data_IF_461012117217
#
_entry.id   IF_461012117217
#
_cell.length_a   1.000
_cell.length_b   1.000
_cell.length_c   1.000
_cell.angle_alpha   90.00
_cell.angle_beta   90.00
_cell.angle_gamma   90.00
#
_symmetry.space_group_name_H-M   'P 1'
#
loop_
_entity.id
_entity.type
_entity.pdbx_description
1 polymer ?
#
# COMPACT_ATOMS: atom_id res chain seq x y z
N UNK A 1 -12.30 -8.16 35.92
CA UNK A 1 -11.48 -8.25 34.64
C UNK A 1 -10.67 -7.21 34.19
N UNK A 2 -9.49 -7.75 34.27
CA UNK A 2 -8.48 -6.54 33.13
C UNK A 2 -9.12 -5.79 32.22
N UNK A 3 -9.08 -4.54 32.21
CA UNK A 3 -9.52 -3.78 30.97
C UNK A 3 -9.12 -4.48 29.36
N UNK A 4 -7.95 -5.15 29.53
CA UNK A 4 -6.83 -5.38 28.50
C UNK A 4 -7.73 -6.89 27.91
N UNK A 5 -7.95 -7.68 29.01
CA UNK A 5 -9.11 -8.78 29.15
C UNK A 5 -9.92 -9.22 28.71
N UNK A 6 -10.92 -7.77 28.18
CA UNK A 6 -11.96 -7.87 27.81
C UNK A 6 -12.38 -8.68 26.27
N UNK A 7 -13.33 -8.76 26.07
CA UNK A 7 -13.61 -9.17 24.61
C UNK A 7 -13.56 -8.04 23.48
N UNK A 8 -12.90 -7.68 22.63
CA UNK A 8 -13.19 -6.87 22.22
C UNK A 8 -12.53 -6.94 20.36
N UNK A 9 -12.84 -6.50 19.43
CA UNK A 9 -12.08 -6.84 18.04
C UNK A 9 -11.31 -5.18 17.56
N UNK A 10 -10.32 -5.75 16.77
CA UNK A 10 -9.37 -4.57 16.64
C UNK A 10 -9.16 -4.50 15.24
N UNK A 11 -9.50 -3.76 14.19
CA UNK A 11 -9.27 -3.66 12.97
C UNK A 11 -8.72 -2.92 12.71
N UNK A 12 -7.99 -2.78 11.64
CA UNK A 12 -6.86 -2.07 11.36
C UNK A 12 -6.98 -2.41 9.19
N UNK A 13 -6.77 -0.72 8.79
CA UNK A 13 -7.26 -0.92 7.46
C UNK A 13 -5.92 -0.08 6.89
N UNK A 14 -5.10 -1.12 6.42
CA UNK A 14 -3.87 0.00 5.70
C UNK A 14 -4.26 0.33 4.16
N UNK A 15 -3.98 1.80 4.01
CA UNK A 15 -4.30 2.32 2.56
C UNK A 15 -3.34 3.16 2.27
N UNK A 16 -2.95 3.52 0.97
CA UNK A 16 -2.83 4.54 0.40
C UNK A 16 -2.90 6.27 0.78
N UNK A 17 -1.84 6.96 1.20
CA UNK A 17 -2.57 8.05 1.89
C UNK A 17 -3.07 9.03 0.80
N UNK A 18 -4.18 10.10 1.35
CA UNK A 18 -4.48 10.83 0.32
C UNK A 18 -5.48 9.90 -1.07
N UNK A 19 -5.17 9.05 -1.32
CA UNK A 19 -5.96 8.21 -2.56
C UNK A 19 -6.82 7.29 -1.67
N UNK A 20 -6.50 6.76 -0.96
CA UNK A 20 -7.87 6.21 -0.36
C UNK A 20 -8.01 6.39 1.19
N UNK A 21 -7.38 7.51 1.67
CA UNK A 21 -8.13 8.40 2.76
C UNK A 21 -9.56 8.06 3.11
N UNK A 22 -10.47 8.81 2.31
CA UNK A 22 -11.69 8.51 2.31
C UNK A 22 -12.57 7.67 2.79
N UNK A 23 -11.79 6.56 1.54
CA UNK A 23 -12.38 5.18 1.58
C UNK A 23 -12.23 4.46 2.64
N UNK A 24 -11.26 4.53 3.26
CA UNK A 24 -10.72 4.02 4.80
C UNK A 24 -11.77 4.83 5.72
N UNK A 25 -11.47 5.98 5.90
CA UNK A 25 -12.40 6.36 7.04
C UNK A 25 -13.84 6.26 6.95
N UNK A 26 -14.55 5.94 5.43
CA UNK A 26 -15.89 5.66 5.51
C UNK A 26 -16.16 4.27 5.44
N UNK A 27 -15.16 3.07 5.13
CA UNK A 27 -15.05 2.02 5.62
C UNK A 27 -15.28 1.92 6.92
N UNK A 28 -14.21 2.26 7.89
CA UNK A 28 -14.31 2.28 9.32
C UNK A 28 -15.68 2.91 10.08
N UNK A 29 -16.08 4.15 9.58
CA UNK A 29 -17.27 4.73 9.97
C UNK A 29 -18.15 3.68 10.13
N UNK A 30 -18.50 2.98 8.73
CA UNK A 30 -19.42 2.46 8.74
C UNK A 30 -19.38 0.89 9.38
N UNK A 31 -18.26 0.33 9.60
CA UNK A 31 -18.00 -0.93 10.67
C UNK A 31 -18.67 -0.44 12.04
N UNK A 32 -17.93 0.86 12.58
CA UNK A 32 -18.59 1.48 13.82
C UNK A 32 -20.32 1.80 13.82
N UNK A 33 -21.00 1.98 12.96
CA UNK A 33 -22.83 2.20 13.00
C UNK A 33 -23.31 0.75 12.76
N UNK A 34 -22.32 -0.53 11.87
CA UNK A 34 -23.16 -1.43 11.76
C UNK A 34 -22.54 -2.05 13.59
N UNK A 35 -21.56 -1.82 13.89
CA UNK A 35 -21.61 -2.40 15.41
C UNK A 35 -22.54 -2.11 16.33
N UNK A 36 -22.46 -0.70 16.24
CA UNK A 36 -23.27 -0.12 17.00
C UNK A 36 -25.17 -0.59 16.94
N UNK A 37 -25.44 -0.74 15.94
CA UNK A 37 -26.82 -0.93 15.14
C UNK A 37 -26.83 -2.92 16.11
N UNK A 38 -25.75 -3.41 16.16
CA UNK A 38 -25.87 -5.25 17.06
C UNK A 38 -25.43 -4.52 18.38
N UNK A 39 -25.62 -3.80 18.63
CA UNK A 39 -25.59 -3.17 20.25
C UNK A 39 -24.40 -3.32 20.69
N UNK A 40 -23.14 -2.79 20.30
CA UNK A 40 -21.82 -3.07 20.50
C UNK A 40 -21.83 -1.47 20.63
N UNK A 41 -20.38 -1.38 21.47
CA UNK A 41 -19.78 0.15 21.72
C UNK A 41 -18.51 0.05 20.76
N UNK A 42 -18.72 1.07 19.74
CA UNK A 42 -17.59 1.00 18.77
C UNK A 42 -17.27 2.51 18.82
N UNK A 43 -15.51 2.81 17.98
CA UNK A 43 -15.38 3.95 17.62
C UNK A 43 -14.50 3.80 16.67
N UNK A 44 -13.78 4.79 15.78
CA UNK A 44 -12.48 4.61 14.70
C UNK A 44 -12.11 5.93 14.73
N UNK A 45 -10.71 5.44 14.73
CA UNK A 45 -9.75 6.92 14.37
C UNK A 45 -8.74 6.52 13.66
N UNK A 46 -8.33 7.45 12.63
CA UNK A 46 -6.78 7.74 11.56
C UNK A 46 -5.69 7.20 13.09
N UNK A 47 -4.37 6.59 12.30
CA UNK A 47 -3.18 6.74 13.04
C UNK A 47 -2.69 8.23 13.00
N UNK A 48 -2.56 8.93 13.91
CA UNK A 48 -2.38 10.10 14.44
C UNK A 48 -0.85 10.58 13.84
N UNK A 49 0.22 9.63 13.97
CA UNK A 49 1.33 9.99 13.38
C UNK A 49 1.44 9.60 11.65
N UNK A 50 0.72 9.50 11.08
CA UNK A 50 -0.06 9.35 9.29
C UNK A 50 -0.46 10.78 8.80
N UNK A 51 -0.65 11.75 10.26
CA UNK A 51 -1.05 12.94 9.92
C UNK A 51 -0.39 14.43 9.63
N UNK A 52 0.01 14.83 8.76
CA UNK A 52 -0.71 14.97 7.65
C UNK A 52 -0.52 14.16 6.79
N UNK A 53 -1.39 13.11 6.01
CA UNK A 53 -1.16 12.29 5.65
C UNK A 53 -0.18 12.64 3.59
N UNK A 54 -0.06 11.67 3.27
CA UNK A 54 1.14 12.38 1.90
C UNK A 54 0.67 11.37 0.43
N UNK A 55 0.63 11.55 -0.42
CA UNK A 55 0.44 11.04 -1.72
C UNK A 55 0.54 9.40 -1.56
N UNK A 56 0.26 8.52 -1.75
CA UNK A 56 0.72 7.29 -2.16
C UNK A 56 1.36 6.58 -0.80
N UNK A 57 1.72 7.27 0.10
CA UNK A 57 2.59 6.70 1.62
C UNK A 57 1.45 6.19 2.73
N UNK A 58 2.03 4.94 2.89
CA UNK A 58 1.08 4.04 3.86
C UNK A 58 0.42 4.25 4.70
N UNK A 59 -0.84 4.45 4.87
CA UNK A 59 -1.43 4.73 6.50
C UNK A 59 -2.28 3.75 6.96
N UNK A 60 -2.41 3.92 8.01
CA UNK A 60 -3.55 2.94 8.89
C UNK A 60 -4.43 3.98 9.63
N UNK A 61 -5.91 3.07 8.98
CA UNK A 61 -7.15 3.25 10.13
C UNK A 61 -7.86 2.48 10.77
N UNK A 62 -8.31 2.36 12.05
CA UNK A 62 -8.51 1.68 13.09
C UNK A 62 -10.00 1.46 13.28
N UNK A 63 -10.48 0.24 13.85
CA UNK A 63 -11.80 0.47 14.16
C UNK A 63 -11.88 -0.64 15.35
N UNK A 64 -12.30 0.06 16.74
CA UNK A 64 -12.62 -0.63 17.76
C UNK A 64 -14.37 -1.32 17.83
N UNK A 65 -14.32 -2.37 18.36
CA UNK A 65 -15.31 -2.69 19.30
C UNK A 65 -15.82 -3.70 19.90
N UNK A 66 -16.35 -3.56 21.68
CA UNK A 66 -16.50 -4.54 22.22
C UNK A 66 -17.93 -4.72 23.00
N UNK A 67 -18.51 -5.90 23.07
CA UNK A 67 -19.76 -6.26 23.74
C UNK A 67 -19.45 -6.19 25.03
N UNK A 68 -18.44 -5.76 26.02
CA UNK A 68 -18.73 -5.64 27.51
C UNK A 68 -17.91 -4.03 27.72
N UNK A 69 -17.46 -3.94 27.27
CA UNK A 69 -16.40 -2.49 27.42
C UNK A 69 -17.34 -1.10 27.29
N UNK A 70 -17.20 0.02 28.30
CA UNK A 70 -18.01 1.23 28.39
C UNK A 70 -16.96 1.53 27.41
N UNK A 71 -17.74 3.01 26.90
CA UNK A 71 -16.85 3.77 25.75
C UNK A 71 -15.78 4.27 26.40
N UNK A 72 -15.91 4.91 27.74
CA UNK A 72 -14.87 5.30 28.21
C UNK A 72 -13.61 4.53 28.56
N UNK A 73 -14.37 3.18 28.52
CA UNK A 73 -13.05 2.10 29.16
C UNK A 73 -12.31 1.69 27.58
N UNK A 74 -13.46 1.56 26.52
CA UNK A 74 -12.56 1.18 24.99
C UNK A 74 -11.88 2.04 24.55
N UNK A 75 -12.02 3.23 24.89
CA UNK A 75 -11.40 4.71 24.29
C UNK A 75 -10.06 4.55 25.25
N UNK A 76 -10.09 4.54 26.25
CA UNK A 76 -8.79 4.61 27.62
C UNK A 76 -7.85 3.45 27.44
N UNK A 77 -8.35 2.27 26.73
CA UNK A 77 -7.56 1.13 26.31
C UNK A 77 -7.26 0.77 24.86
N UNK A 78 -7.76 2.05 23.83
CA UNK A 78 -7.54 1.52 22.42
C UNK A 78 -7.17 2.95 22.03
N UNK A 79 -7.92 4.54 22.14
CA UNK A 79 -7.87 5.87 21.95
C UNK A 79 -6.69 6.43 22.09
N UNK A 80 -6.41 6.32 23.33
CA UNK A 80 -4.79 6.79 23.96
C UNK A 80 -3.79 6.38 23.31
N UNK A 81 -3.79 5.51 22.42
CA UNK A 81 -2.57 4.55 21.43
C UNK A 81 -2.47 5.26 20.09
N UNK A 82 -1.04 5.88 19.89
CA UNK A 82 -0.99 6.00 18.69
C UNK A 82 -1.25 4.97 17.49
N UNK A 83 -0.95 3.96 18.24
CA UNK A 83 -0.90 2.28 17.18
C UNK A 83 -1.46 1.28 18.01
N UNK A 84 -2.58 0.25 17.41
CA UNK A 84 -3.02 -1.02 17.54
C UNK A 84 -1.77 -1.42 17.66
N UNK A 85 -1.27 -2.36 19.13
CA UNK A 85 -1.08 -3.36 19.58
C UNK A 85 -0.89 -4.32 19.11
N UNK A 86 -2.20 -4.90 18.99
CA UNK A 86 -3.01 -6.23 18.66
C UNK A 86 -4.06 -5.57 17.26
N UNK A 87 -4.50 -6.46 16.22
CA UNK A 87 -4.62 -6.75 15.22
C UNK A 87 -5.98 -7.96 14.82
N UNK A 88 -6.91 -8.25 15.26
CA UNK A 88 -7.91 -9.36 15.07
C UNK A 88 -8.56 -9.33 13.48
N UNK A 89 -8.72 -8.31 12.80
CA UNK A 89 -8.91 -8.01 11.44
C UNK A 89 -8.44 -7.14 10.59
N UNK A 90 -7.32 -7.40 9.60
CA UNK A 90 -6.37 -6.60 8.89
C UNK A 90 -6.90 -6.85 7.68
N UNK A 91 -6.97 -4.99 6.74
CA UNK A 91 -7.61 -5.07 5.58
C UNK A 91 -6.51 -4.53 5.09
N UNK A 92 -6.37 -4.53 3.74
CA UNK A 92 -5.40 -4.08 3.04
C UNK A 92 -5.92 -3.90 1.72
N UNK A 93 -6.17 -2.59 1.19
CA UNK A 93 -6.99 -2.21 0.03
C UNK A 93 -6.48 -2.02 -0.95
N UNK A 94 -4.81 -2.25 -1.18
CA UNK A 94 -4.15 -2.03 -1.90
C UNK A 94 -3.00 -2.70 -1.64
N UNK A 95 -2.96 -4.34 -2.72
CA UNK A 95 -1.92 -5.20 -1.96
C UNK A 95 -0.57 -5.00 -2.69
N UNK A 96 0.13 -4.40 -3.30
CA UNK A 96 1.06 -3.35 -3.36
C UNK A 96 2.42 -3.09 -1.74
N UNK A 97 1.33 -3.21 -0.88
CA UNK A 97 1.58 -2.64 0.28
C UNK A 97 2.10 -4.07 0.97
N UNK A 98 1.99 -5.25 0.50
CA UNK A 98 2.87 -6.40 0.78
C UNK A 98 4.19 -6.48 1.10
N UNK A 99 4.84 -5.53 -0.07
CA UNK A 99 5.96 -5.39 0.24
C UNK A 99 6.71 -4.30 1.13
N UNK A 100 6.37 -4.14 1.97
CA UNK A 100 5.98 -3.53 3.28
C UNK A 100 5.16 -2.02 3.02
N UNK A 101 4.94 -1.60 4.40
CA UNK A 101 4.47 -0.40 4.96
C UNK A 101 5.45 0.59 5.86
N UNK A 102 5.68 1.70 5.34
CA UNK A 102 6.52 2.65 6.40
C UNK A 102 5.70 4.03 6.18
N UNK A 103 5.37 4.48 7.06
CA UNK A 103 4.71 5.62 7.13
C UNK A 103 5.51 6.70 7.31
N UNK A 104 6.79 6.19 8.37
CA UNK A 104 7.72 7.72 8.61
C UNK A 104 8.76 6.92 8.83
N UNK A 105 10.25 7.50 8.84
CA UNK A 105 11.66 6.94 8.31
C UNK A 105 11.90 6.58 10.26
N UNK A 106 10.77 7.04 10.84
CA UNK A 106 11.60 6.09 12.08
C UNK A 106 10.80 4.67 12.80
N UNK A 107 9.88 4.43 11.93
CA UNK A 107 9.08 3.37 12.17
C UNK A 107 9.57 2.55 11.07
N UNK A 108 10.71 2.62 10.21
CA UNK A 108 11.24 1.72 9.19
C UNK A 108 10.00 0.83 7.83
N UNK A 109 10.70 0.44 7.23
CA UNK A 109 9.41 -1.31 6.43
C UNK A 109 9.49 -2.03 7.70
N UNK A 110 8.02 -2.18 7.16
CA UNK A 110 7.45 -2.82 8.27
C UNK A 110 6.47 -3.76 7.38
N UNK A 111 6.04 -5.23 7.87
CA UNK A 111 5.05 -6.26 7.03
C UNK A 111 3.32 -5.52 6.97
N UNK A 112 2.59 -5.89 6.40
CA UNK A 112 1.14 -5.34 6.66
C UNK A 112 0.61 -6.21 7.46
N UNK A 113 1.46 -7.56 8.31
CA UNK A 113 0.66 -8.38 9.13
C UNK A 113 1.52 -7.90 10.11
N UNK A 114 2.23 -7.25 10.79
CA UNK A 114 3.21 -6.82 12.18
C UNK A 114 2.19 -7.10 13.20
N UNK A 115 1.24 -6.51 13.37
CA UNK A 115 0.35 -6.63 14.24
C UNK A 115 -0.61 -7.92 14.80
N UNK A 116 -0.61 -8.57 13.85
CA UNK A 116 -1.79 -9.72 13.90
C UNK A 116 -1.75 -10.39 15.17
N UNK A 117 -2.48 -10.93 16.05
CA UNK A 117 -2.67 -12.06 16.60
C UNK A 117 -3.30 -13.60 16.22
N UNK A 118 -2.84 -14.54 16.93
CA UNK A 118 -3.62 -15.60 16.39
C UNK A 118 -5.13 -15.58 16.19
N UNK A 119 -5.02 -16.73 15.26
CA UNK A 119 -6.47 -16.63 14.45
C UNK A 119 -6.94 -15.38 14.32
N UNK A 120 -6.18 -14.18 13.73
CA UNK A 120 -6.75 -13.20 13.12
C UNK A 120 -6.79 -13.04 11.82
N UNK A 121 -7.64 -12.36 10.58
CA UNK A 121 -7.50 -12.57 9.22
C UNK A 121 -7.21 -11.51 8.47
N UNK A 122 -6.61 -11.16 8.21
CA UNK A 122 -5.76 -10.60 6.91
C UNK A 122 -6.14 -10.45 5.51
N UNK A 123 -7.01 -9.43 4.75
CA UNK A 123 -8.15 -9.43 3.78
C UNK A 123 -7.44 -8.60 3.06
N UNK A 124 -7.36 -9.04 1.84
CA UNK A 124 -6.32 -8.34 0.31
C UNK A 124 -7.50 -7.96 -0.40
N UNK A 125 -7.68 -7.13 -0.89
CA UNK A 125 -8.24 -6.62 -1.85
C UNK A 125 -7.35 -6.76 -2.93
N UNK A 126 -7.13 -7.92 -3.85
CA UNK A 126 -6.06 -8.56 -4.81
C UNK A 126 -7.07 -9.01 -6.21
N UNK A 127 -6.63 -9.49 -6.90
CA UNK A 127 -6.51 -10.48 -8.27
C UNK A 127 -5.76 -11.65 -8.23
N UNK A 128 -4.15 -11.21 -7.08
CA UNK A 128 -3.12 -12.58 -6.71
C UNK A 128 -3.67 -13.61 -6.39
N UNK A 129 -2.87 -14.62 -6.46
CA UNK A 129 -2.79 -16.08 -5.89
C UNK A 129 -2.31 -16.15 -4.19
N UNK A 130 -2.72 -17.00 -3.37
CA UNK A 130 -2.44 -16.93 -2.07
C UNK A 130 -0.78 -16.91 -2.07
N UNK A 131 -0.35 -18.15 -2.88
CA UNK A 131 1.10 -18.05 -2.80
C UNK A 131 2.21 -16.78 -3.50
N UNK A 132 1.90 -16.06 -4.62
CA UNK A 132 1.71 -15.05 -4.34
C UNK A 132 1.72 -13.77 -3.62
N UNK A 133 1.13 -13.83 -2.08
CA UNK A 133 0.90 -12.81 -1.66
C UNK A 133 1.53 -13.40 0.18
N UNK A 134 1.97 -14.82 -0.17
CA UNK A 134 2.76 -14.97 1.25
C UNK A 134 4.49 -15.30 0.90
N UNK A 135 4.49 -14.96 -0.43
CA UNK A 135 5.78 -14.75 -0.66
C UNK A 135 6.61 -13.77 -0.23
N UNK A 136 5.24 -12.50 0.08
CA UNK A 136 5.90 -11.34 0.96
C UNK A 136 5.72 -11.25 2.09
N UNK A 137 4.87 -11.75 2.63
CA UNK A 137 4.42 -11.65 4.15
C UNK A 137 5.26 -12.52 5.50
N UNK A 138 5.17 -11.83 6.51
CA UNK A 138 6.62 -12.09 7.19
C UNK A 138 5.88 -13.49 8.27
N UNK A 139 6.53 -14.68 8.29
CA UNK A 139 6.20 -15.49 8.85
C UNK A 139 5.83 -15.49 10.40
N UNK A 140 4.88 -16.02 10.75
CA UNK A 140 4.50 -15.80 12.12
C UNK A 140 4.68 -17.12 13.15
N UNK A 141 4.92 -17.12 14.19
CA UNK A 141 5.11 -18.51 15.53
C UNK A 141 3.70 -18.60 15.67
N UNK A 142 2.55 -18.43 14.80
CA UNK A 142 1.11 -18.59 15.32
C UNK A 142 0.22 -19.00 14.15
N UNK A 143 -0.72 -19.53 13.89
CA UNK A 143 -1.59 -19.52 12.97
C UNK A 143 -2.88 -18.12 12.89
N UNK A 144 -2.88 -18.45 11.59
CA UNK A 144 -3.81 -17.01 11.42
C UNK A 144 -4.68 -17.25 9.84
N UNK A 145 -5.44 -16.54 9.54
CA UNK A 145 -5.98 -16.42 7.73
C UNK A 145 -5.52 -15.22 7.01
N UNK A 146 -5.21 -15.70 5.95
CA UNK A 146 -5.52 -14.69 5.04
C UNK A 146 -6.76 -14.98 3.73
N UNK A 147 -7.13 -13.72 3.45
CA UNK A 147 -8.36 -13.66 2.86
C UNK A 147 -7.99 -12.98 1.34
N UNK A 148 -8.75 -13.76 0.17
CA UNK A 148 -8.46 -12.21 -1.15
C UNK A 148 -9.96 -12.43 -1.88
N UNK A 149 -10.68 -10.67 -1.85
CA UNK A 149 -11.30 -10.38 -1.90
C UNK A 149 -11.06 -9.33 -3.26
N UNK A 150 -11.58 -10.40 -4.62
CA UNK A 150 -11.05 -10.14 -5.78
C UNK A 150 -11.03 -8.77 -6.36
N UNK A 151 -10.41 -7.89 -6.77
CA UNK A 151 -10.16 -6.36 -7.17
C UNK A 151 -9.05 -5.62 -7.03
N UNK A 152 -9.09 -4.89 -7.92
CA UNK A 152 -7.96 -3.60 -7.40
C UNK A 152 -7.77 -2.73 -6.30
N UNK A 153 -6.76 -2.24 -6.29
CA UNK A 153 -6.48 -0.64 -5.53
C UNK A 153 -7.98 0.40 -6.56
N UNK A 154 -8.82 0.64 -5.12
CA UNK A 154 -9.76 1.66 -6.34
C UNK A 154 -9.27 2.93 -5.61
N UNK A 155 -8.60 3.62 -6.74
CA UNK A 155 -7.79 5.32 -6.81
C UNK A 155 -8.89 6.08 -7.91
N UNK A 156 -9.05 7.27 -7.54
CA UNK A 156 -9.81 8.08 -8.38
C UNK A 156 -9.11 9.44 -8.41
N UNK A 157 -8.07 9.58 -8.08
CA UNK A 157 -7.38 11.04 -8.09
C UNK A 157 -7.67 11.41 -6.67
N UNK A 158 -6.63 13.07 -6.49
CA UNK A 158 -6.41 13.35 -5.18
C UNK A 158 -7.98 13.16 -4.52
N UNK A 159 -8.24 12.74 -3.14
CA UNK A 159 -9.25 12.85 -2.36
C UNK A 159 -10.64 11.70 -2.55
N UNK A 160 -10.00 11.44 -3.16
CA UNK A 160 -11.46 10.54 -4.14
C UNK A 160 -10.83 9.16 -4.69
N UNK A 161 -12.15 8.24 -4.20
CA UNK A 161 -11.95 6.79 -4.88
C UNK A 161 -13.06 6.33 -5.62
N UNK A 162 -13.06 5.12 -6.65
CA UNK A 162 -13.24 5.18 -7.68
C UNK A 162 -14.65 4.43 -6.85
N UNK A 163 -15.90 4.73 -7.66
CA UNK A 163 -17.67 4.19 -7.20
C UNK A 163 -17.65 3.11 -7.50
N UNK A 164 -16.58 1.96 -7.48
CA UNK A 164 -16.31 0.41 -7.50
C UNK A 164 -17.09 -0.49 -6.33
N UNK A 165 -17.49 -0.06 -5.92
CA UNK A 165 -18.12 -0.24 -4.02
C UNK A 165 -17.14 -1.31 -3.23
N UNK A 166 -15.87 -0.47 -3.77
CA UNK A 166 -15.03 -1.18 -2.86
C UNK A 166 -15.00 -1.04 -1.65
N UNK A 167 -15.54 -0.05 -1.07
CA UNK A 167 -16.35 0.67 0.22
C UNK A 167 -17.15 -0.82 1.27
N UNK A 168 -18.23 -0.94 0.11
CA UNK A 168 -19.46 -1.85 0.42
C UNK A 168 -19.07 -3.73 0.29
N UNK A 169 -17.79 -3.67 -0.44
CA UNK A 169 -17.54 -5.02 -0.68
C UNK A 169 -16.78 -4.93 0.65
N UNK A 170 -15.88 -4.40 1.12
CA UNK A 170 -14.68 -5.03 2.26
C UNK A 170 -15.96 -4.85 3.25
N UNK A 171 -17.18 -4.31 3.64
CA UNK A 171 -18.02 -4.28 4.65
C UNK A 171 -18.29 -6.19 4.96
N UNK A 172 -19.01 -6.22 3.31
CA UNK A 172 -19.26 -7.75 3.11
C UNK A 172 -18.25 -8.69 3.70
N UNK A 173 -16.80 -8.24 3.16
CA UNK A 173 -16.32 -9.25 3.77
C UNK A 173 -15.51 -9.33 4.84
N UNK A 174 -15.73 -8.25 6.04
CA UNK A 174 -15.11 -8.18 7.38
C UNK A 174 -16.36 -9.15 7.46
N UNK A 175 -17.65 -9.02 7.58
CA UNK A 175 -18.74 -10.01 8.23
C UNK A 175 -18.46 -11.64 7.69
N UNK A 176 -17.44 -11.98 6.36
CA UNK A 176 -17.27 -12.98 5.95
C UNK A 176 -15.64 -13.54 6.96
N UNK A 177 -15.05 -12.90 7.05
CA UNK A 177 -13.50 -13.06 7.99
C UNK A 177 -13.92 -13.32 9.09
N UNK A 178 -15.01 -12.78 9.93
CA UNK A 178 -15.15 -12.49 11.14
C UNK A 178 -16.70 -12.02 11.58
N UNK A 179 -17.59 -13.15 11.72
CA UNK A 179 -19.13 -12.58 11.91
C UNK A 179 -19.13 -11.71 13.46
N UNK A 180 -18.45 -12.11 14.90
CA UNK A 180 -18.01 -11.63 15.76
C UNK A 180 -18.10 -10.81 15.94
N UNK A 181 -17.23 -9.70 15.00
CA UNK A 181 -17.31 -8.12 14.28
C UNK A 181 -18.44 -7.89 14.21
N UNK A 182 -18.74 -7.98 13.06
CA UNK A 182 -20.31 -7.92 12.52
C UNK A 182 -20.90 -8.67 11.76
N UNK A 183 -21.83 -8.99 12.20
CA UNK A 183 -22.80 -10.08 10.99
C UNK A 183 -23.20 -9.56 9.43
N UNK A 184 -23.50 -10.42 8.42
CA UNK A 184 -23.94 -10.16 6.99
C UNK A 184 -25.27 -9.48 7.14
N UNK A 185 -26.07 -9.77 8.32
CA UNK A 185 -27.73 -9.41 8.09
C UNK A 185 -27.25 -7.66 8.70
N UNK A 186 -27.42 -7.49 9.42
CA UNK A 186 -26.51 -5.61 9.91
C UNK A 186 -26.23 -4.75 8.66
N UNK A 187 -24.67 -6.25 8.10
CA UNK A 187 -23.97 -5.58 6.84
C UNK A 187 -25.25 -4.68 5.63
N UNK A 188 -26.41 -6.26 5.28
CA UNK A 188 -27.19 -5.81 4.23
C UNK A 188 -28.06 -5.11 4.57
N UNK A 189 -28.75 -4.57 5.91
CA UNK A 189 -29.79 -3.90 6.40
C UNK A 189 -29.27 -2.43 6.28
N UNK A 190 -28.03 -2.02 6.94
CA UNK A 190 -27.40 -0.89 6.72
C UNK A 190 -26.87 -0.36 5.38
N UNK A 191 -26.13 -1.10 4.64
CA UNK A 191 -26.00 -0.86 3.57
C UNK A 191 -27.05 -0.61 2.27
N UNK A 192 -28.03 -1.20 2.47
CA UNK A 192 -29.46 -0.94 1.85
C UNK A 192 -30.30 -0.10 2.11
N UNK A 193 -30.72 0.74 3.62
CA UNK A 193 -30.85 1.75 3.77
C UNK A 193 -30.24 3.00 3.91
N UNK A 194 -28.62 3.10 3.59
CA UNK A 194 -27.90 4.26 3.53
C UNK A 194 -27.57 3.92 1.75
N UNK A 195 -27.08 3.29 1.00
CA UNK A 195 -26.84 3.04 -0.32
C UNK A 195 -27.71 2.47 -0.95
N UNK A 196 -29.19 1.47 -0.64
CA UNK A 196 -29.77 1.15 -1.67
C UNK A 196 -29.26 0.07 -1.91
N UNK A 197 -30.37 -0.99 -2.53
CA UNK A 197 -30.17 -2.27 -3.04
C UNK A 197 -29.67 -2.97 -3.95
N UNK A 198 -28.54 -2.07 -4.63
CA UNK A 198 -27.94 -2.43 -5.63
C UNK A 198 -26.01 -2.41 -4.78
N UNK A 199 -25.83 -1.67 -3.91
CA UNK A 199 -24.67 -1.58 -3.00
C UNK A 199 -24.77 -2.97 -2.40
N UNK A 200 -25.80 -3.01 -1.76
CA UNK A 200 -26.14 -4.16 -0.57
C UNK A 200 -26.12 -5.76 -1.15
N UNK A 201 -26.17 -5.78 -2.67
CA UNK A 201 -26.15 -7.23 -3.47
C UNK A 201 -24.89 -6.97 -3.48
N UNK A 202 -24.14 -5.98 -3.85
CA UNK A 202 -21.87 -6.23 -3.71
C UNK A 202 -22.13 -6.08 -3.05
N UNK A 203 -22.38 -5.93 -1.07
CA UNK A 203 -21.85 -6.39 0.13
C UNK A 203 -21.92 -8.01 -0.13
N UNK A 204 -23.55 -8.32 -0.10
CA UNK A 204 -23.72 -9.56 -0.22
C UNK A 204 -22.54 -10.40 -1.48
N UNK A 205 -22.47 -10.64 -2.64
CA UNK A 205 -21.26 -10.39 -3.54
C UNK A 205 -20.44 -11.08 -3.04
N UNK A 206 -19.75 -9.76 -2.18
CA UNK A 206 -18.47 -9.57 -1.51
C UNK A 206 -18.04 -10.74 -0.16
N UNK A 207 -19.32 -10.54 0.30
CA UNK A 207 -19.21 -12.34 1.63
C UNK A 207 -18.83 -13.48 0.84
N UNK A 208 -19.89 -13.51 -0.62
CA UNK A 208 -19.44 -15.20 -0.73
C UNK A 208 -18.25 -15.35 -1.76
N UNK A 209 -17.85 -14.23 -2.47
CA UNK A 209 -16.71 -14.12 -3.20
C UNK A 209 -15.42 -14.43 -2.24
N UNK A 210 -15.05 -13.93 -0.98
CA UNK A 210 -14.07 -13.81 -0.61
C UNK A 210 -13.81 -15.26 -0.03
N UNK A 211 -12.36 -15.69 -0.92
CA UNK A 211 -11.78 -16.79 -0.42
C UNK A 211 -10.85 -16.81 0.84
N UNK A 212 -10.62 -17.77 1.33
CA UNK A 212 -10.05 -17.97 2.68
C UNK A 212 -9.06 -18.72 3.00
N UNK A 213 -8.03 -18.53 2.80
CA UNK A 213 -6.96 -19.77 3.65
C UNK A 213 -6.42 -19.89 4.60
N UNK A 214 -5.98 -21.05 5.45
CA UNK A 214 -5.47 -20.91 6.60
C UNK A 214 -4.18 -20.66 6.39
N UNK A 215 -3.27 -19.95 7.19
CA UNK A 215 -1.60 -19.74 7.23
C UNK A 215 -1.26 -20.22 8.28
N UNK A 216 -0.17 -21.14 8.54
CA UNK A 216 0.33 -21.92 9.37
C UNK A 216 1.27 -21.35 10.04
N UNK A 217 1.93 -21.79 11.54
CA UNK A 217 3.05 -21.51 12.17
C UNK A 217 3.97 -21.50 10.78
N UNK A 218 5.41 -20.76 10.73
CA UNK A 218 6.47 -20.49 10.16
C UNK A 218 6.34 -20.47 8.42
N UNK A 219 4.86 -20.52 8.06
CA UNK A 219 4.78 -20.08 6.38
C UNK A 219 5.10 -18.85 6.34
N UNK A 220 5.20 -18.25 5.25
CA UNK A 220 5.91 -16.71 5.02
C UNK A 220 7.44 -16.30 4.83
N UNK A 221 7.85 -15.63 5.02
CA UNK A 221 9.13 -15.19 4.84
C UNK A 221 9.78 -14.50 6.23
N UNK A 222 11.19 -14.87 6.23
CA UNK A 222 12.34 -13.66 6.87
C UNK A 222 11.99 -12.55 6.86
N UNK A 223 11.47 -11.30 7.34
CA UNK A 223 11.27 -10.08 6.97
C UNK A 223 12.81 -9.76 6.83
N UNK A 224 13.11 -8.91 5.72
CA UNK A 224 14.26 -8.32 5.78
C UNK A 224 15.12 -7.30 6.46
N UNK A 225 13.78 -6.49 6.39
CA UNK A 225 14.39 -5.04 7.07
C UNK A 225 14.10 -5.44 8.98
N UNK A 226 15.55 -4.05 9.40
CA UNK A 226 15.21 -4.28 10.95
C UNK A 226 14.46 -2.92 11.37
N UNK A 227 13.94 -3.20 12.58
CA UNK A 227 13.20 -2.18 13.33
C UNK A 227 14.70 -1.16 13.42
N UNK A 228 14.14 -0.02 13.28
CA UNK A 228 14.60 1.17 13.42
C UNK A 228 15.19 1.19 15.18
N UNK A 229 16.44 1.22 15.52
CA UNK A 229 16.75 1.59 16.64
C UNK A 229 16.73 3.26 17.13
N UNK A 230 15.65 3.63 17.72
CA UNK A 230 15.66 5.53 17.99
C UNK A 230 16.53 5.44 19.49
N UNK A 231 17.06 7.09 19.07
CA UNK A 231 17.79 7.28 20.06
C UNK A 231 16.94 7.60 21.34
N UNK A 232 17.75 7.33 22.36
CA UNK A 232 16.83 7.56 23.67
C UNK A 232 16.86 9.44 23.44
N UNK A 233 15.90 9.90 24.65
CA UNK A 233 16.30 10.99 24.97
C UNK A 233 17.64 11.70 25.21
N UNK A 234 18.26 11.00 26.11
CA UNK A 234 19.94 11.36 26.63
C UNK A 234 20.93 11.76 25.67
N UNK A 235 20.35 10.77 24.47
CA UNK A 235 21.60 10.67 23.55
C UNK A 235 21.27 11.64 21.88
N UNK A 236 20.41 12.23 22.57
CA UNK A 236 19.80 13.72 21.71
C UNK A 236 20.46 14.68 21.93
N UNK A 237 21.06 15.39 20.68
CA UNK A 237 22.18 16.57 20.87
C UNK A 237 21.44 17.56 21.59
N UNK A 238 22.73 18.69 22.20
CA UNK A 238 21.69 20.00 22.84
C UNK A 238 21.17 20.79 21.68
N UNK A 239 19.77 20.98 21.60
CA UNK A 239 18.86 21.61 20.40
C UNK A 239 18.51 20.73 19.10
N UNK A 240 17.66 21.29 18.44
CA UNK A 240 17.12 20.51 17.33
C UNK A 240 18.20 20.26 16.20
N UNK A 241 18.93 20.09 15.98
CA UNK A 241 20.05 19.94 14.56
C UNK A 241 20.11 18.20 14.64
N UNK A 242 19.77 18.90 12.91
CA UNK A 242 19.48 17.65 12.13
C UNK A 242 20.86 18.25 10.99
N UNK A 243 21.92 16.79 10.90
CA UNK A 243 22.81 16.85 10.06
C UNK A 243 22.19 16.49 8.87
N UNK A 244 22.78 17.89 7.83
CA UNK A 244 22.15 17.81 6.63
C UNK A 244 22.99 16.47 5.68
N UNK A 245 22.40 15.66 4.74
CA UNK A 245 23.43 14.46 3.89
C UNK A 245 24.19 15.36 3.01
N UNK A 246 25.37 14.90 3.70
CA UNK A 246 26.95 15.32 3.03
C UNK A 246 26.55 15.09 1.03
N UNK A 247 26.73 16.05 0.55
CA UNK A 247 26.71 16.66 -0.65
C UNK A 247 27.48 15.49 -1.69
N UNK A 248 27.69 15.00 -2.34
CA UNK A 248 28.70 14.27 -3.26
C UNK A 248 28.08 14.06 -4.58
N UNK A 249 28.58 15.21 -5.25
CA UNK A 249 28.59 14.28 -6.91
C UNK A 249 29.01 13.33 -7.60
N UNK A 250 28.64 12.18 -7.28
CA UNK A 250 29.56 11.09 -8.25
C UNK A 250 28.68 10.91 -9.33
N UNK A 251 29.36 11.06 -10.52
CA UNK A 251 28.22 10.12 -11.68
C UNK A 251 28.74 8.72 -11.72
N UNK A 252 27.41 8.38 -11.90
CA UNK A 252 27.30 6.40 -12.20
C UNK A 252 26.29 6.47 -11.51
N UNK A 253 25.34 5.00 -11.44
CA UNK A 253 24.18 4.62 -10.89
C UNK A 253 24.50 4.66 -9.46
N UNK A 254 23.10 5.70 -8.32
CA UNK A 254 23.57 5.79 -7.07
C UNK A 254 24.35 6.51 -6.58
N UNK A 255 24.73 7.73 -7.48
CA UNK A 255 25.95 8.83 -7.25
C UNK A 255 25.08 9.64 -6.33
N UNK A 256 23.99 9.98 -6.69
CA UNK A 256 23.61 11.50 -6.00
C UNK A 256 22.78 10.91 -4.22
N UNK A 257 23.59 11.53 -3.29
CA UNK A 257 23.51 11.40 -1.71
C UNK A 257 21.82 12.00 -1.52
N UNK A 258 21.34 10.82 -0.43
CA UNK A 258 19.92 10.62 -0.46
C UNK A 258 20.01 10.24 1.05
N UNK A 259 18.89 10.55 1.77
CA UNK A 259 18.65 10.70 3.05
C UNK A 259 18.98 8.83 3.22
N UNK A 260 19.55 8.21 4.02
CA UNK A 260 19.25 6.88 4.06
C UNK A 260 18.42 5.98 4.82
N UNK A 261 17.62 6.88 5.86
CA UNK A 261 16.93 6.91 6.63
C UNK A 261 15.32 7.54 6.36
N UNK A 262 15.32 7.73 5.06
CA UNK A 262 14.06 7.99 4.52
C UNK A 262 13.92 7.66 3.27
N UNK A 263 13.84 6.33 2.79
CA UNK A 263 13.35 5.40 2.11
C UNK A 263 12.12 5.72 1.39
N UNK A 264 11.27 5.72 0.51
CA UNK A 264 10.13 5.79 -0.27
C UNK A 264 9.35 5.07 -1.28
N UNK A 265 10.10 3.93 -1.04
CA UNK A 265 10.53 2.76 -2.57
C UNK A 265 8.83 1.92 -2.29
N UNK A 266 8.42 1.94 -0.61
CA UNK A 266 7.38 1.05 -0.19
C UNK A 266 5.63 1.67 -0.44
N UNK A 267 6.18 3.24 -1.12
CA UNK A 267 4.54 4.38 -1.31
C UNK A 267 3.96 4.09 -3.07
N UNK A 268 5.08 2.77 -4.00
CA UNK A 268 4.62 2.83 -5.26
C UNK A 268 3.56 1.93 -5.21
N UNK A 269 2.75 2.11 -6.31
CA UNK A 269 1.96 1.51 -6.55
C UNK A 269 2.37 0.80 -8.08
N UNK A 270 2.88 1.88 -8.56
CA UNK A 270 3.86 1.37 -9.71
C UNK A 270 5.17 2.28 -9.94
N UNK A 271 5.74 1.65 -10.92
CA UNK A 271 7.11 2.06 -11.10
C UNK A 271 7.06 2.22 -12.65
N UNK A 272 7.98 3.42 -12.57
CA UNK A 272 8.63 3.59 -14.04
C UNK A 272 9.84 2.70 -14.40
N UNK A 273 8.96 1.96 -15.83
CA UNK A 273 10.29 1.23 -16.61
C UNK A 273 10.99 1.55 -17.74
N UNK A 274 12.17 1.34 -18.05
CA UNK A 274 13.06 2.39 -19.39
C UNK A 274 13.81 1.40 -20.24
N UNK A 275 13.03 2.12 -21.55
CA UNK A 275 13.59 1.70 -22.77
C UNK A 275 14.92 2.73 -23.06
N UNK A 276 16.22 1.93 -22.44
CA UNK A 276 17.27 3.13 -22.84
C UNK A 276 17.80 3.18 -23.97
N UNK A 277 17.43 2.17 -25.01
CA UNK A 277 17.60 2.10 -26.72
C UNK A 277 16.85 2.91 -27.22
N UNK A 278 15.68 3.54 -26.76
CA UNK A 278 14.82 4.90 -27.30
C UNK A 278 14.96 5.81 -26.95
N UNK A 279 15.90 6.18 -25.41
CA UNK A 279 16.54 7.38 -24.88
C UNK A 279 16.96 8.15 -25.70
N UNK A 280 16.55 9.53 -25.95
CA UNK A 280 17.20 10.82 -26.51
C UNK A 280 18.50 11.48 -25.67
N UNK A 281 18.45 11.54 -24.59
CA UNK A 281 18.91 11.82 -23.43
C UNK A 281 18.72 12.85 -23.14
N UNK A 282 17.55 13.74 -23.05
CA UNK A 282 16.89 14.67 -23.31
C UNK A 282 16.86 15.97 -21.90
N UNK A 283 17.14 14.97 -20.93
CA UNK A 283 17.13 15.40 -19.28
C UNK A 283 15.71 15.67 -18.95
N UNK A 284 14.78 15.55 -19.43
CA UNK A 284 13.25 16.22 -19.08
C UNK A 284 12.48 15.22 -17.85
N UNK A 285 13.03 13.93 -17.87
CA UNK A 285 12.95 12.60 -16.98
C UNK A 285 13.91 13.28 -15.96
N UNK A 286 14.77 13.61 -15.42
CA UNK A 286 15.34 13.67 -14.17
C UNK A 286 14.89 15.34 -13.98
N UNK A 287 14.62 16.02 -14.30
CA UNK A 287 14.07 17.64 -13.95
C UNK A 287 12.82 17.83 -13.36
N UNK A 288 11.94 16.71 -14.24
CA UNK A 288 10.78 16.61 -13.70
C UNK A 288 10.22 15.87 -13.00
N UNK A 289 11.47 15.19 -11.94
CA UNK A 289 11.10 13.80 -10.87
C UNK A 289 11.56 14.46 -9.49
N UNK A 290 10.13 15.26 -9.19
CA UNK A 290 9.78 16.04 -7.78
C UNK A 290 10.87 15.55 -6.06
N UNK A 291 11.32 14.09 -6.71
CA UNK A 291 12.06 13.46 -5.93
C UNK A 291 13.68 13.53 -6.07
N UNK A 292 14.10 13.68 -7.20
CA UNK A 292 14.81 13.37 -7.85
C UNK A 292 15.75 12.04 -7.67
N UNK A 293 15.43 11.08 -7.98
CA UNK A 293 15.43 9.68 -8.00
C UNK A 293 16.39 9.19 -8.99
N UNK A 294 16.77 9.73 -10.66
CA UNK A 294 17.49 9.95 -11.20
C UNK A 294 19.00 10.01 -11.05
N UNK A 295 19.69 9.05 -11.48
CA UNK A 295 21.33 9.02 -11.26
C UNK A 295 21.77 9.00 -12.70
N UNK A 296 22.22 10.18 -13.03
CA UNK A 296 23.23 9.93 -14.66
C UNK A 296 24.35 9.53 -14.40
N UNK A 297 24.11 8.23 -15.70
CA UNK A 297 25.15 7.80 -15.94
C UNK A 297 26.25 7.92 -16.56
N UNK A 298 27.68 7.25 -16.96
CA UNK A 298 28.67 7.68 -17.67
C UNK A 298 28.07 7.90 -19.07
N UNK A 299 27.27 7.11 -19.71
CA UNK A 299 27.10 7.14 -20.67
C UNK A 299 25.54 8.64 -21.04
N UNK A 300 25.78 9.02 -19.80
CA UNK A 300 24.32 10.03 -20.13
C UNK A 300 23.00 9.35 -19.89
N UNK A 301 22.57 8.60 -20.04
CA UNK A 301 21.06 7.93 -19.26
C UNK A 301 20.69 7.85 -18.06
N UNK A 302 19.30 8.30 -17.80
CA UNK A 302 18.95 8.33 -16.35
C UNK A 302 18.72 7.44 -15.37
N UNK A 303 19.37 6.80 -14.73
CA UNK A 303 18.84 5.61 -13.97
C UNK A 303 18.19 5.71 -12.88
N UNK A 304 16.83 5.30 -12.39
CA UNK A 304 16.45 5.21 -11.60
C UNK A 304 16.65 4.62 -9.83
N UNK A 305 16.69 5.06 -9.08
CA UNK A 305 16.76 5.03 -7.50
C UNK A 305 15.33 4.16 -7.08
N UNK A 306 14.97 2.80 -7.43
CA UNK A 306 13.35 2.51 -6.33
C UNK A 306 13.52 2.32 -5.40
N UNK A 307 14.40 2.18 -4.57
CA UNK A 307 14.42 3.08 -3.15
C UNK A 307 13.80 3.70 -2.91
N UNK A 308 14.12 4.95 -3.05
CA UNK A 308 13.50 6.16 -3.25
C UNK A 308 12.36 6.86 -4.17
N UNK A 309 12.08 6.00 -5.33
CA UNK A 309 11.08 6.56 -6.15
C UNK A 309 9.84 6.16 -5.58
N UNK A 310 8.60 7.05 -5.64
CA UNK A 310 7.66 7.04 -4.85
C UNK A 310 6.16 6.42 -5.90
N UNK A 311 6.69 6.23 -7.68
CA UNK A 311 5.90 5.97 -8.39
C UNK A 311 4.61 6.88 -8.72
N UNK A 312 5.24 8.27 -8.64
CA UNK A 312 4.16 9.31 -9.28
C UNK A 312 3.99 9.67 -10.56
N UNK A 313 4.45 9.02 -11.51
CA UNK A 313 4.69 9.13 -13.06
C UNK A 313 4.95 10.28 -14.07
N UNK A 314 5.56 10.75 -12.95
CA UNK A 314 5.93 12.52 -13.75
C UNK A 314 7.14 12.16 -14.90
N UNK A 315 8.00 11.51 -14.10
CA UNK A 315 8.76 11.20 -15.91
C UNK A 315 8.12 10.42 -16.57
N UNK A 316 7.83 9.13 -16.93
CA UNK A 316 6.91 9.00 -17.54
C UNK A 316 5.91 9.95 -18.65
N UNK A 317 5.10 10.89 -17.72
CA UNK A 317 4.28 12.36 -18.55
C UNK A 317 5.04 13.10 -19.34
N UNK A 318 6.57 13.37 -19.01
CA UNK A 318 7.48 14.04 -19.36
C UNK A 318 8.45 13.63 -20.51
N UNK A 319 8.09 12.45 -20.53
CA UNK A 319 8.82 11.94 -22.18
C UNK A 319 8.71 12.26 -22.84
N UNK A 320 9.60 12.61 -23.81
CA UNK A 320 8.58 13.30 -25.82
C UNK A 320 8.50 11.68 -26.38
N UNK A 321 9.58 10.51 -26.13
CA UNK A 321 9.49 9.28 -27.00
C UNK A 321 8.48 8.23 -26.03
N UNK A 322 7.41 7.94 -26.91
CA UNK A 322 6.59 7.00 -27.26
C UNK A 322 7.31 5.72 -26.78
N UNK A 323 6.82 4.72 -25.43
CA UNK A 323 6.98 4.06 -24.97
C UNK A 323 8.55 3.96 -24.62
N UNK A 324 9.29 4.80 -24.20
CA UNK A 324 10.48 5.05 -23.38
C UNK A 324 10.51 4.79 -21.77
N UNK A 325 9.20 5.46 -21.49
CA UNK A 325 9.16 5.21 -20.36
C UNK A 325 7.52 5.13 -19.47
N UNK A 326 7.36 3.86 -18.82
CA UNK A 326 5.93 3.46 -19.48
C UNK A 326 6.30 2.82 -17.44
N UNK A 327 4.77 3.29 -16.87
CA UNK A 327 4.28 2.84 -15.39
C UNK A 327 3.63 1.74 -15.72
N UNK A 328 4.46 0.89 -14.74
CA UNK A 328 3.86 -0.61 -14.37
C UNK A 328 3.69 -0.79 -13.15
N UNK A 329 2.90 -2.00 -13.39
CA UNK A 329 2.44 -2.64 -12.10
C UNK A 329 3.54 -2.75 -11.04
N UNK A 330 3.45 -2.05 -9.65
CA UNK A 330 4.99 -2.86 -8.77
C UNK A 330 4.88 -4.13 -8.50
N UNK A 331 3.74 -4.90 -8.39
CA UNK A 331 3.67 -6.35 -7.97
C UNK A 331 4.42 -7.06 -9.18
N UNK A 332 4.74 -6.46 -10.29
CA UNK A 332 5.51 -7.36 -11.04
C UNK A 332 7.18 -7.42 -11.42
N UNK A 333 7.70 -6.93 -9.97
CA UNK A 333 8.96 -6.77 -10.19
C UNK A 333 9.32 -7.48 -8.07
N UNK A 334 10.26 -8.05 -8.10
CA UNK A 334 10.66 -8.78 -6.79
C UNK A 334 12.09 -7.65 -6.09
N UNK A 335 12.53 -7.14 -7.10
CA UNK A 335 13.79 -6.08 -6.76
C UNK A 335 13.77 -4.69 -7.00
N UNK A 336 14.95 -4.02 -6.16
CA UNK A 336 14.87 -2.70 -6.31
C UNK A 336 16.13 -2.21 -7.00
N UNK A 337 16.53 -3.16 -8.19
CA UNK A 337 17.66 -3.72 -8.64
C UNK A 337 18.20 -1.80 -9.90
N UNK A 338 19.08 -1.81 -10.50
CA UNK A 338 19.75 -0.67 -11.28
C UNK A 338 18.58 -1.59 -12.62
N UNK A 339 18.07 -0.79 -13.20
CA UNK A 339 17.60 -1.46 -14.66
C UNK A 339 18.97 -0.89 -15.27
N UNK A 340 19.61 0.44 -15.39
CA UNK A 340 20.43 0.47 -16.01
C UNK A 340 22.11 -0.36 -16.05
N UNK A 341 22.10 -1.29 -14.76
CA UNK A 341 23.28 -1.67 -14.76
C UNK A 341 22.90 -3.35 -15.37
N UNK A 342 21.38 -3.22 -15.41
CA UNK A 342 21.17 -4.55 -16.19
C UNK A 342 20.80 -4.85 -17.64
N UNK A 343 20.65 -2.99 -18.16
CA UNK A 343 20.86 -3.29 -19.89
C UNK A 343 22.29 -2.93 -20.25
N UNK A 344 23.02 -1.72 -19.26
CA UNK A 344 24.57 -2.31 -19.46
C UNK A 344 25.36 -4.02 -19.68
N UNK A 345 24.73 -4.80 -18.99
CA UNK A 345 25.03 -5.86 -18.98
C UNK A 345 24.86 -6.90 -19.77
N UNK A 346 23.31 -6.47 -20.63
CA UNK A 346 22.82 -7.41 -21.15
C UNK A 346 21.89 -6.38 -21.92
N UNK A 347 22.11 -5.44 -23.34
CA UNK A 347 21.11 -4.86 -23.30
C UNK A 347 19.95 -5.38 -24.53
N UNK A 348 20.05 -6.68 -25.13
CA UNK A 348 18.85 -7.46 -25.73
C UNK A 348 18.03 -8.16 -24.73
N UNK A 349 18.84 -8.70 -24.07
CA UNK A 349 17.98 -9.52 -22.70
C UNK A 349 17.30 -8.33 -22.10
N UNK A 350 17.56 -7.06 -21.08
CA UNK A 350 17.32 -6.37 -20.77
C UNK A 350 15.90 -5.90 -21.39
N UNK A 351 15.84 -5.32 -23.13
CA UNK A 351 14.57 -4.78 -23.91
C UNK A 351 13.43 -6.36 -23.85
N UNK A 352 13.78 -7.21 -23.95
CA UNK A 352 13.03 -8.22 -23.78
C UNK A 352 12.28 -8.37 -22.85
N UNK A 353 13.00 -8.33 -21.46
CA UNK A 353 12.62 -8.15 -20.09
C UNK A 353 11.97 -7.13 -20.06
N UNK A 354 12.15 -5.76 -20.15
CA UNK A 354 11.13 -4.45 -20.36
C UNK A 354 9.80 -4.38 -20.87
N UNK A 355 9.81 -5.34 -22.22
CA UNK A 355 8.73 -5.72 -23.41
C UNK A 355 7.70 -6.29 -22.03
N UNK A 356 8.34 -7.44 -21.21
CA UNK A 356 7.39 -8.53 -21.21
C UNK A 356 6.76 -8.06 -19.23
N UNK A 357 7.64 -7.18 -18.94
CA UNK A 357 7.08 -6.09 -17.82
C UNK A 357 6.06 -5.07 -18.24
N UNK A 358 6.22 -4.41 -19.25
CA UNK A 358 5.15 -3.54 -19.77
C UNK A 358 3.36 -4.03 -20.09
N UNK A 359 4.30 -5.84 -21.04
CA UNK A 359 2.95 -6.04 -21.79
C UNK A 359 2.11 -4.83 -22.28
N UNK A 360 0.73 -5.55 -22.67
CA UNK A 360 0.02 -5.20 -24.28
C UNK A 360 -0.76 -3.83 -23.67
N UNK A 361 -0.83 -3.57 -22.48
CA UNK A 361 -1.47 -2.29 -21.50
C UNK A 361 -0.92 -1.42 -21.18
N UNK A 362 -1.70 -0.06 -21.25
CA UNK A 362 -1.51 1.24 -20.65
C UNK A 362 -2.27 1.52 -20.01
N UNK A 363 -2.09 1.99 -18.92
CA UNK A 363 -2.83 2.57 -17.38
C UNK A 363 -2.75 4.43 -17.75
N UNK A 364 -3.46 4.81 -17.94
CA UNK A 364 -3.83 6.33 -18.33
C UNK A 364 -4.72 6.79 -17.30
N UNK A 365 -4.38 8.17 -16.35
CA UNK A 365 -5.03 8.65 -15.95
C UNK A 365 -6.24 9.53 -16.53
N UNK A 366 -7.32 9.37 -15.81
CA UNK A 366 -8.76 9.97 -16.20
C UNK A 366 -8.27 11.47 -16.07
N UNK A 367 -8.59 12.79 -16.79
CA UNK A 367 -8.25 13.96 -16.49
C UNK A 367 -9.40 14.32 -15.36
N UNK A 368 -10.60 13.54 -15.59
CA UNK A 368 -11.99 13.62 -14.85
C UNK A 368 -11.79 13.18 -13.34
N UNK A 369 -11.77 13.65 -12.53
CA UNK A 369 -11.95 13.13 -10.98
C UNK A 369 -13.33 12.34 -10.78
N UNK A 370 -12.99 11.02 -10.05
CA UNK A 370 -13.81 9.91 -10.04
C UNK A 370 -14.01 9.28 -11.28
N UNK A 371 -13.43 9.10 -11.82
CA UNK A 371 -13.52 8.32 -13.09
C UNK A 371 -12.56 7.09 -13.32
N UNK A 372 -11.60 6.83 -12.32
CA UNK A 372 -10.48 6.12 -12.71
C UNK A 372 -9.69 6.60 -13.54
N UNK A 373 -8.56 5.39 -13.66
CA UNK A 373 -8.03 4.58 -14.53
C UNK A 373 -8.38 4.25 -15.97
N UNK A 374 -8.16 4.70 -16.92
CA UNK A 374 -8.44 4.13 -18.14
C UNK A 374 -7.34 2.94 -18.79
N UNK A 375 -7.49 1.48 -19.61
CA UNK A 375 -6.62 0.88 -19.98
C UNK A 375 -6.37 1.23 -21.28
N UNK A 376 -5.88 1.29 -21.53
CA UNK A 376 -5.15 1.42 -23.41
C UNK A 376 -4.40 0.70 -24.48
N UNK A 377 -4.43 -0.12 -25.16
CA UNK A 377 -3.44 -0.74 -26.04
C UNK A 377 -2.59 -0.57 -25.90
N UNK A 378 -1.14 -1.28 -25.23
CA UNK A 378 0.00 -0.50 -25.80
C UNK A 378 0.76 -0.76 -26.94
N UNK A 379 1.39 -0.13 -27.62
CA UNK A 379 2.44 -0.19 -28.80
C UNK A 379 3.83 -1.14 -28.53
N UNK A 380 3.93 -1.91 -29.23
CA UNK A 380 5.53 -2.52 -29.30
C UNK A 380 6.34 -1.84 -30.13
N UNK A 381 6.81 -1.68 -29.29
CA UNK A 381 8.43 -0.64 -30.27
C UNK A 381 9.67 -1.40 -30.30
N UNK A 382 9.71 -1.80 -31.94
CA UNK A 382 11.21 -2.43 -32.22
C UNK A 382 12.50 -2.65 -30.88
N UNK A 383 13.15 -2.77 -31.07
CA UNK A 383 14.63 -2.78 -30.45
C UNK A 383 15.25 -2.17 -31.08
N UNK A 384 16.14 -0.84 -31.07
CA UNK A 384 17.08 -0.15 -31.78
C UNK A 384 18.45 -0.08 -30.78
N UNK A 385 18.22 -1.61 -31.09
CA UNK A 385 20.25 -2.35 -31.01
C UNK A 385 20.54 -1.47 -31.56
N UNK A 386 21.79 -0.83 -31.78
CA UNK A 386 22.53 0.50 -32.23
C UNK A 386 24.09 -1.08 -32.27
#
# INVERSE_FOLDING_TARGET
MSLEQARMKRIEIHYRGIFQKTLAKRIGGDLVKIAVSQGKVAFSNGRYSDSPERDGIPAKYFVYMSDELSEEDLEAVCGAKLEADKVDISIVLDDTMIKGVEPWAWYGIRPVNDRLVANAVQVFVSNRTFDDILSHLEKKDFAYRIGILPGEASFSGLWYYRDDGTDVRVLGAVARADPDAVDIDHVLEYVEKKYGKEKAAMAKKAYEELRLRDVRPGEGIVWPYQKPVLPKWTEFQEGVVVEGVKGQFRKGPRGTPRNPHFKRGTSKTQRPVIRFDLCTKCTLCWYECPDEVFDVTPEGYYDPHYEYCTGCGRCAEACPVEECIVMVDENRFDSYDSPWEMYRKDPKGYIEWVESKKGDERVVPSYVTGMGMRVEKGKKVPAKVR
#
